data_IF_082758153625
#
_entry.id   IF_082758153625
#
_cell.length_a   1.000
_cell.length_b   1.000
_cell.length_c   1.000
_cell.angle_alpha   90.00
_cell.angle_beta   90.00
_cell.angle_gamma   90.00
#
_symmetry.space_group_name_H-M   'P 1'
#
loop_
_entity.id
_entity.type
_entity.pdbx_description
1 polymer ?
#
# COMPACT_ATOMS: atom_id res chain seq x y z
N UNK A 1 18.68 -8.82 6.03
CA UNK A 1 18.10 -7.46 5.09
C UNK A 1 17.38 -8.81 3.98
N UNK A 2 16.23 -8.66 4.38
CA UNK A 2 15.34 -9.81 3.35
C UNK A 2 15.09 -8.97 1.68
N UNK A 3 15.40 -9.51 0.73
CA UNK A 3 15.52 -8.76 -0.61
C UNK A 3 13.53 -8.94 -0.80
N UNK A 4 13.42 -7.64 -1.42
CA UNK A 4 12.09 -7.19 -1.98
C UNK A 4 11.76 -8.54 -2.90
N UNK A 5 10.56 -9.11 -3.37
CA UNK A 5 10.31 -10.31 -3.83
C UNK A 5 10.21 -9.05 -5.12
N UNK A 6 10.19 -9.79 -6.30
CA UNK A 6 10.29 -9.16 -7.98
C UNK A 6 8.99 -8.87 -8.06
N UNK A 7 8.56 -7.96 -8.96
CA UNK A 7 7.08 -7.82 -9.39
C UNK A 7 6.79 -6.26 -8.68
N UNK A 8 5.51 -6.43 -9.38
CA UNK A 8 4.98 -4.73 -8.39
C UNK A 8 4.62 -5.19 -7.15
N UNK A 9 4.56 -4.02 -6.61
CA UNK A 9 4.22 -4.11 -5.03
C UNK A 9 3.31 -3.04 -4.48
N UNK A 10 2.03 -3.03 -3.96
CA UNK A 10 1.75 -2.15 -3.36
C UNK A 10 1.98 -1.39 -2.17
N UNK A 11 2.25 0.28 -2.21
CA UNK A 11 2.96 1.54 -1.55
C UNK A 11 1.28 1.52 -0.63
N UNK A 12 1.32 1.38 0.68
CA UNK A 12 -0.06 2.65 1.80
C UNK A 12 1.01 3.42 2.34
N UNK A 13 0.11 4.69 2.35
CA UNK A 13 -0.14 5.80 3.39
C UNK A 13 -1.13 5.81 4.02
N UNK A 14 -0.77 5.09 5.40
CA UNK A 14 -2.07 4.85 7.13
C UNK A 14 -2.09 6.42 7.29
N UNK A 15 -3.19 6.52 7.05
CA UNK A 15 -3.76 7.99 7.81
C UNK A 15 -4.84 7.70 8.49
N UNK A 16 -5.44 8.48 9.66
CA UNK A 16 -6.67 8.38 10.51
C UNK A 16 -7.96 8.25 9.51
N UNK A 17 -7.98 8.97 8.92
CA UNK A 17 -9.49 8.97 8.15
C UNK A 17 -9.07 8.37 6.54
N UNK A 18 -7.81 8.08 6.06
CA UNK A 18 -7.94 7.65 4.73
C UNK A 18 -6.58 6.94 4.54
N UNK A 19 -6.67 6.25 3.47
CA UNK A 19 -5.20 5.38 3.19
C UNK A 19 -5.02 5.36 1.72
N UNK A 20 -4.09 6.42 1.68
CA UNK A 20 -3.34 6.53 0.22
C UNK A 20 -2.78 5.25 -0.40
N UNK A 21 -3.19 5.02 -1.39
CA UNK A 21 -3.03 3.45 -2.27
C UNK A 21 -2.15 3.56 -3.54
N UNK A 22 -0.96 2.95 -3.72
CA UNK A 22 0.18 3.49 -4.85
C UNK A 22 0.39 2.07 -5.58
N UNK A 23 0.86 2.09 -6.22
CA UNK A 23 1.61 0.20 -7.09
C UNK A 23 2.34 1.08 -8.19
N UNK A 24 3.65 0.20 -7.97
CA UNK A 24 4.58 0.17 -8.68
C UNK A 24 4.57 -0.86 -10.53
N UNK A 25 5.91 -0.33 -10.98
CA UNK A 25 5.88 -1.40 -12.02
C UNK A 25 6.72 -2.41 -11.62
N UNK A 26 6.77 -3.65 -12.66
CA UNK A 26 7.03 -5.01 -12.20
C UNK A 26 8.83 -4.67 -11.66
N UNK A 27 9.31 -3.44 -12.27
CA UNK A 27 10.97 -3.53 -12.62
C UNK A 27 10.85 -2.34 -11.29
N UNK A 28 10.21 -1.77 -10.65
CA UNK A 28 10.04 -1.27 -9.42
C UNK A 28 11.05 0.42 -9.81
N UNK A 29 10.91 0.71 -10.82
CA UNK A 29 11.47 1.67 -11.00
C UNK A 29 10.38 2.99 -10.83
N UNK A 30 9.08 3.32 -11.12
CA UNK A 30 8.24 4.08 -11.23
C UNK A 30 7.14 3.64 -10.18
N UNK A 31 6.57 4.36 -9.18
CA UNK A 31 4.87 4.17 -8.59
C UNK A 31 4.05 4.84 -9.37
N UNK A 32 2.68 4.88 -9.41
CA UNK A 32 1.19 5.43 -9.61
C UNK A 32 0.18 6.04 -8.47
N UNK A 33 -0.45 6.61 -8.32
CA UNK A 33 -1.24 6.57 -7.42
C UNK A 33 -2.69 5.32 -7.98
N UNK A 34 -3.35 4.29 -7.30
CA UNK A 34 -4.53 4.05 -7.61
C UNK A 34 -5.26 4.54 -6.94
N UNK A 35 -6.14 4.56 -6.09
CA UNK A 35 -7.05 5.06 -5.16
C UNK A 35 -6.99 5.39 -4.03
N UNK A 36 -7.86 6.19 -2.96
CA UNK A 36 -7.77 6.55 -2.05
C UNK A 36 -9.01 5.79 -0.97
N UNK A 37 -8.96 5.04 0.26
CA UNK A 37 -9.75 4.66 0.40
C UNK A 37 -10.04 5.17 2.07
N UNK A 38 -11.57 6.05 2.03
CA UNK A 38 -12.15 6.04 2.83
C UNK A 38 -12.10 5.39 4.27
N UNK A 39 -11.29 5.45 5.46
CA UNK A 39 -11.38 4.37 6.44
C UNK A 39 -12.96 4.70 6.93
N UNK A 40 -13.70 3.16 7.33
CA UNK A 40 -14.68 3.17 7.54
C UNK A 40 -14.62 2.05 9.01
N UNK A 41 -13.85 0.64 8.65
CA UNK A 41 -13.77 -0.23 9.63
C UNK A 41 -12.61 -1.07 9.23
N UNK A 42 -11.71 -1.56 9.95
CA UNK A 42 -10.33 -2.62 9.87
C UNK A 42 -11.11 -3.55 8.93
N UNK A 43 -11.96 -4.65 9.29
CA UNK A 43 -12.41 -5.42 7.99
C UNK A 43 -12.63 -5.11 6.74
N UNK A 44 -13.17 -4.09 6.32
CA UNK A 44 -13.79 -3.10 5.13
C UNK A 44 -12.17 -2.68 4.65
N UNK A 45 -11.95 -1.81 5.05
CA UNK A 45 -10.15 -1.56 4.74
C UNK A 45 -9.32 -2.20 4.15
N UNK A 46 -9.32 -3.83 5.31
CA UNK A 46 -8.76 -4.52 4.59
C UNK A 46 -9.21 -5.38 3.70
N UNK A 47 -10.65 -5.74 2.96
CA UNK A 47 -10.73 -6.33 2.23
C UNK A 47 -10.82 -6.08 0.99
N UNK A 48 -10.92 -4.47 1.14
CA UNK A 48 -10.75 -2.81 -0.55
C UNK A 48 -9.19 -2.94 -0.56
N UNK A 49 -8.26 -3.35 0.46
CA UNK A 49 -6.62 -3.38 0.38
C UNK A 49 -6.07 -4.76 -0.41
N UNK A 50 -7.03 -5.96 -0.10
CA UNK A 50 -6.85 -7.34 -0.54
C UNK A 50 -7.43 -7.53 -2.22
N UNK A 51 -8.38 -6.70 -2.16
CA UNK A 51 -9.41 -7.00 -3.62
C UNK A 51 -8.01 -6.16 -4.95
N UNK A 52 -8.14 -5.11 -3.94
CA UNK A 52 -7.02 -4.25 -4.92
C UNK A 52 -5.43 -5.07 -5.30
N UNK A 53 -4.79 -5.34 -4.09
CA UNK A 53 -3.57 -6.38 -4.57
C UNK A 53 -4.04 -7.32 -4.94
N UNK A 54 -5.06 -8.20 -5.11
CA UNK A 54 -5.07 -9.43 -6.20
C UNK A 54 -5.83 -8.79 -7.17
N UNK A 55 -6.29 -7.53 -7.66
CA UNK A 55 -6.20 -7.34 -9.05
C UNK A 55 -5.19 -6.68 -9.49
N UNK A 56 -4.21 -6.28 -8.78
CA UNK A 56 -2.26 -5.60 -9.01
C UNK A 56 -1.71 -7.09 -9.18
N UNK A 57 -2.24 -7.81 -9.03
CA UNK A 57 -0.83 -9.13 -8.78
C UNK A 57 0.24 -8.56 -7.73
N UNK A 58 -0.13 -7.72 -7.06
CA UNK A 58 1.14 -7.61 -6.26
C UNK A 58 2.13 -8.38 -5.31
N UNK A 59 3.41 -8.51 -5.47
CA UNK A 59 3.85 -9.61 -4.52
C UNK A 59 4.22 -9.18 -3.44
N UNK A 60 4.17 -8.29 -2.86
CA UNK A 60 3.92 -7.71 -1.01
C UNK A 60 3.54 -6.53 -0.84
N UNK A 61 3.31 -6.17 0.33
CA UNK A 61 2.29 -4.36 0.86
C UNK A 61 3.75 -3.74 1.79
N UNK A 62 3.79 -2.49 0.86
CA UNK A 62 4.50 -1.49 1.84
C UNK A 62 4.14 -0.78 2.71
N UNK A 63 4.01 -0.91 3.82
CA UNK A 63 2.96 0.17 4.59
C UNK A 63 4.47 1.38 5.11
N UNK A 64 3.66 3.09 4.88
CA UNK A 64 4.29 3.50 5.48
C UNK A 64 4.45 3.49 7.24
N UNK A 65 5.71 3.48 7.89
CA UNK A 65 5.77 3.70 9.33
C UNK A 65 6.09 5.00 9.66
N UNK A 66 5.22 5.55 10.34
CA UNK A 66 5.45 6.97 11.43
C UNK A 66 6.36 6.75 12.13
N UNK A 67 7.73 6.91 12.24
CA UNK A 67 8.56 7.23 12.84
C UNK A 67 8.55 8.27 13.82
N UNK A 68 8.10 8.09 14.81
CA UNK A 68 8.25 9.32 15.83
C UNK A 68 8.61 10.79 15.41
N UNK A 69 8.15 11.81 15.48
CA UNK A 69 9.31 12.96 15.65
C UNK A 69 8.63 13.07 16.78
N UNK A 70 9.88 13.08 17.57
CA UNK A 70 10.37 13.92 18.98
C UNK A 70 10.66 15.10 19.10
N UNK A 71 9.78 15.95 17.87
CA UNK A 71 10.54 17.40 17.99
C UNK A 71 10.81 18.41 18.90
#
# INVERSE_FOLDING_TARGET
MGSNPPGKLLALDVGLARIGVAVCDPLQLAARPLEVISRRSRNEDFRLLADTARREEVQAVICGLPLMMDG
#
